data_IF_640294886633
#
_entry.id   IF_640294886633
#
_cell.length_a   1.000
_cell.length_b   1.000
_cell.length_c   1.000
_cell.angle_alpha   90.00
_cell.angle_beta   90.00
_cell.angle_gamma   90.00
#
_symmetry.space_group_name_H-M   'P 1'
#
loop_
_entity.id
_entity.type
_entity.pdbx_description
1 polymer ?
#
# COMPACT_ATOMS: atom_id res chain seq x y z
N UNK A 1 5.45 11.19 9.66
CA UNK A 1 6.46 10.65 9.67
C UNK A 1 5.19 9.21 8.96
N UNK A 2 6.47 8.89 8.21
CA UNK A 2 5.59 8.01 7.08
C UNK A 2 6.92 7.95 6.14
N UNK A 3 6.83 7.12 4.67
CA UNK A 3 7.29 7.12 3.97
C UNK A 3 6.98 7.77 2.62
N UNK A 4 7.46 9.05 2.49
CA UNK A 4 7.52 10.15 1.24
C UNK A 4 6.96 9.36 0.16
N UNK A 5 6.13 10.01 -0.54
CA UNK A 5 5.41 9.42 -2.15
C UNK A 5 4.78 10.97 -2.05
N UNK A 6 5.00 10.79 -3.34
CA UNK A 6 3.86 11.30 -4.69
C UNK A 6 2.45 10.98 -4.63
N UNK A 7 1.47 10.67 -4.05
CA UNK A 7 0.51 9.85 -4.54
C UNK A 7 -0.37 10.48 -5.81
N UNK A 8 -1.04 9.50 -6.30
CA UNK A 8 -1.89 9.68 -7.64
C UNK A 8 -3.23 10.41 -7.41
N UNK A 9 -3.21 11.36 -8.11
CA UNK A 9 -3.99 12.43 -7.68
C UNK A 9 -5.30 12.09 -8.48
N UNK A 10 -6.76 12.06 -7.79
CA UNK A 10 -7.85 11.56 -7.86
C UNK A 10 -9.01 12.85 -8.22
N UNK A 11 -10.32 12.47 -8.51
CA UNK A 11 -11.08 12.97 -7.75
C UNK A 11 -12.23 11.94 -6.85
N UNK A 12 -11.82 11.25 -6.46
CA UNK A 12 -12.09 10.28 -5.55
C UNK A 12 -12.73 11.23 -3.96
N UNK A 13 -13.57 10.52 -3.17
CA UNK A 13 -13.86 11.45 -2.00
C UNK A 13 -12.75 11.26 -1.26
N UNK A 14 -12.08 12.27 0.02
CA UNK A 14 -11.05 11.48 0.75
C UNK A 14 -11.39 10.76 1.96
N UNK A 15 -10.36 10.09 1.90
CA UNK A 15 -10.68 8.93 2.69
C UNK A 15 -10.31 9.41 4.23
N UNK A 16 -11.29 8.80 4.75
CA UNK A 16 -11.00 8.98 6.63
C UNK A 16 -10.53 8.19 7.22
N UNK A 17 -9.37 8.37 7.61
CA UNK A 17 -8.80 7.44 8.28
C UNK A 17 -8.70 7.74 9.71
N UNK A 18 -9.58 7.39 9.98
CA UNK A 18 -10.23 7.62 12.15
C UNK A 18 -9.30 7.16 12.80
N UNK A 19 -8.46 6.02 12.41
CA UNK A 19 -7.06 5.06 12.88
C UNK A 19 -6.35 4.93 12.14
N UNK A 20 -5.09 4.77 13.16
CA UNK A 20 -4.27 4.33 12.04
C UNK A 20 -4.18 2.87 11.81
N UNK A 21 -3.85 2.79 10.26
CA UNK A 21 -4.19 1.95 9.22
C UNK A 21 -2.84 1.38 8.73
N UNK A 22 -2.80 -0.04 8.88
CA UNK A 22 -1.46 -0.31 8.25
C UNK A 22 -1.44 0.01 6.74
N UNK A 23 -0.26 0.29 6.30
CA UNK A 23 0.07 0.74 5.07
C UNK A 23 1.31 0.17 4.40
N UNK A 24 0.99 -0.11 3.47
CA UNK A 24 2.11 -0.84 2.39
C UNK A 24 2.28 0.27 1.30
N UNK A 25 4.11 1.00 1.15
CA UNK A 25 3.75 1.98 0.50
C UNK A 25 4.96 1.29 -0.24
N UNK A 26 4.95 2.15 -1.90
CA UNK A 26 5.94 1.50 -2.63
C UNK A 26 6.42 3.08 -2.81
N UNK A 27 7.22 3.10 -3.25
CA UNK A 27 8.24 4.50 -3.44
C UNK A 27 8.78 4.48 -5.04
N UNK A 28 8.83 5.79 -5.34
CA UNK A 28 9.48 6.45 -6.69
C UNK A 28 10.18 5.30 -7.23
N UNK A 29 11.46 5.11 -6.36
CA UNK A 29 12.14 4.19 -6.84
C UNK A 29 12.28 2.12 -6.56
N UNK A 30 10.69 2.13 -6.20
CA UNK A 30 10.07 0.69 -6.09
C UNK A 30 10.73 0.00 -5.07
N UNK A 31 10.66 0.63 -4.03
CA UNK A 31 11.08 -0.32 -2.88
C UNK A 31 9.51 -0.16 -1.91
N UNK A 32 9.64 -1.24 -1.48
CA UNK A 32 8.57 -1.49 -0.52
C UNK A 32 8.22 -1.68 0.72
N UNK A 33 7.65 -0.70 1.33
CA UNK A 33 7.46 -0.83 3.15
C UNK A 33 6.83 -1.63 3.42
N UNK A 34 6.52 -1.50 4.58
CA UNK A 34 5.05 -2.12 5.00
C UNK A 34 5.36 -1.98 6.72
N UNK A 35 4.25 -0.89 6.41
CA UNK A 35 4.02 0.34 7.73
C UNK A 35 6.18 1.29 7.84
N UNK A 36 6.82 1.02 8.02
CA UNK A 36 8.24 2.07 8.11
C UNK A 36 9.05 1.25 7.50
N UNK A 37 8.85 -0.69 7.83
CA UNK A 37 10.14 -0.95 7.55
C UNK A 37 10.17 -1.47 5.78
N UNK A 38 11.41 -0.97 5.12
CA UNK A 38 11.74 -1.54 4.14
C UNK A 38 11.54 -3.57 4.14
N UNK A 39 11.16 -3.85 2.90
CA UNK A 39 10.67 -5.01 2.78
C UNK A 39 11.07 -5.55 1.25
N UNK A 40 12.34 -5.80 0.96
CA UNK A 40 12.43 -6.53 -0.65
C UNK A 40 11.55 -7.62 -0.87
N UNK A 41 11.12 -6.97 -2.17
CA UNK A 41 10.08 -7.39 -2.90
C UNK A 41 9.97 -9.40 -2.66
N UNK A 42 11.41 -9.91 -2.92
CA UNK A 42 11.22 -11.23 -2.69
C UNK A 42 10.81 -11.67 -1.33
N UNK A 43 10.83 -10.85 -0.36
CA UNK A 43 10.30 -11.37 1.21
C UNK A 43 8.85 -10.86 1.53
N UNK A 44 8.35 -10.05 0.41
CA UNK A 44 7.20 -9.42 0.74
C UNK A 44 6.01 -10.71 1.08
N UNK A 45 6.07 -11.50 0.24
CA UNK A 45 4.91 -12.66 0.26
C UNK A 45 5.37 -12.95 2.02
N UNK A 46 6.58 -13.31 2.58
CA UNK A 46 6.49 -14.05 4.02
C UNK A 46 5.70 -12.74 4.64
N UNK A 47 6.64 -11.83 4.68
CA UNK A 47 6.09 -10.86 5.28
C UNK A 47 4.72 -10.89 5.72
N UNK A 48 4.28 -10.38 4.37
CA UNK A 48 3.06 -10.54 4.41
C UNK A 48 1.95 -11.31 5.55
N UNK A 49 2.19 -12.63 5.33
CA UNK A 49 1.49 -13.85 5.91
C UNK A 49 2.09 -14.01 7.48
N UNK A 50 3.04 -13.52 7.60
CA UNK A 50 3.32 -13.54 9.02
C UNK A 50 3.00 -12.36 9.73
N UNK A 51 2.91 -11.50 9.19
CA UNK A 51 2.22 -9.97 10.19
C UNK A 51 1.34 -10.12 11.07
N UNK A 52 1.32 -10.18 12.27
CA UNK A 52 0.31 -10.25 13.37
C UNK A 52 -1.13 -9.86 12.87
N UNK A 53 -0.69 -8.38 13.14
CA UNK A 53 -1.52 -7.47 12.38
C UNK A 53 -2.82 -7.38 11.45
N UNK A 54 -1.90 -7.69 10.44
CA UNK A 54 -2.27 -8.58 8.93
C UNK A 54 -3.75 -9.53 9.07
N UNK A 55 -3.07 -10.27 9.36
CA UNK A 55 -3.13 -12.03 9.65
C UNK A 55 -4.56 -11.77 10.41
N UNK A 56 -4.90 -10.50 11.32
CA UNK A 56 -6.09 -10.47 12.44
C UNK A 56 -6.99 -9.35 11.27
N UNK A 57 -6.43 -8.54 10.80
CA UNK A 57 -7.56 -7.61 10.53
C UNK A 57 -7.98 -7.59 9.12
N UNK A 58 -7.37 -8.69 8.34
CA UNK A 58 -7.19 -8.55 6.65
C UNK A 58 -7.60 -7.27 6.31
N UNK A 59 -6.77 -6.46 6.34
CA UNK A 59 -7.24 -4.93 5.88
C UNK A 59 -6.06 -4.44 5.52
N UNK A 60 -5.49 -3.56 4.50
CA UNK A 60 -4.13 -3.08 3.86
C UNK A 60 -4.56 -2.10 3.31
N UNK A 61 -3.98 -1.13 3.54
CA UNK A 61 -3.49 0.00 2.62
C UNK A 61 -2.64 0.12 1.83
N UNK A 62 -2.55 0.55 0.15
CA UNK A 62 -1.72 0.52 -0.49
C UNK A 62 -1.34 2.06 -1.17
N UNK A 63 -0.22 2.67 -0.79
CA UNK A 63 -0.18 3.74 -1.64
C UNK A 63 0.60 3.80 -2.13
N UNK A 64 1.28 4.27 -3.20
CA UNK A 64 2.36 4.08 -4.18
C UNK A 64 2.25 5.78 -5.00
N UNK A 65 3.76 5.91 -5.21
CA UNK A 65 3.83 7.10 -5.77
C UNK A 65 3.17 6.55 -7.37
N UNK A 66 2.99 7.91 -7.75
CA UNK A 66 2.38 8.22 -9.01
C UNK A 66 3.33 7.56 -10.49
N UNK A 67 4.33 8.18 -10.45
CA UNK A 67 5.50 7.06 -11.22
C UNK A 67 5.79 6.01 -11.25
N UNK A 68 5.48 5.26 -10.51
CA UNK A 68 5.03 3.17 -10.18
C UNK A 68 4.26 3.19 -11.45
N UNK A 69 4.88 2.44 -12.14
CA UNK A 69 4.41 1.32 -13.18
C UNK A 69 3.36 0.67 -12.63
N UNK A 70 1.89 0.43 -13.42
CA UNK A 70 0.73 -0.05 -12.80
C UNK A 70 0.77 -1.48 -13.09
N UNK A 71 2.18 -1.98 -13.78
CA UNK A 71 1.88 -3.36 -13.87
C UNK A 71 2.76 -4.04 -12.12
N UNK A 72 3.92 -3.25 -11.92
CA UNK A 72 4.69 -3.40 -10.37
C UNK A 72 3.82 -3.25 -9.16
N UNK A 73 2.43 -1.80 -9.93
CA UNK A 73 1.42 -2.02 -8.55
C UNK A 73 0.76 -3.32 -8.42
N UNK A 74 0.33 -4.11 -9.72
CA UNK A 74 -0.51 -4.88 -9.71
C UNK A 74 -0.06 -6.41 -9.24
N UNK A 75 1.48 -6.16 -9.42
CA UNK A 75 1.97 -7.62 -8.88
C UNK A 75 2.14 -7.61 -7.43
N UNK A 76 2.26 -6.32 -6.48
CA UNK A 76 1.92 -6.03 -5.10
C UNK A 76 0.86 -6.60 -5.01
N UNK A 77 -0.05 -6.24 -5.64
CA UNK A 77 -1.50 -6.20 -4.93
C UNK A 77 -1.81 -8.09 -5.01
N UNK A 78 -1.27 -8.21 -6.07
CA UNK A 78 -1.45 -10.01 -6.14
C UNK A 78 -1.20 -10.97 -4.83
N UNK A 79 0.02 -10.37 -4.58
CA UNK A 79 0.56 -10.84 -3.39
C UNK A 79 -0.30 -10.55 -2.29
N UNK A 80 -0.76 -9.17 -1.93
CA UNK A 80 -1.36 -9.01 -0.99
C UNK A 80 -2.43 -10.09 -0.85
N UNK A 81 -3.44 -10.19 -2.15
CA UNK A 81 -4.38 -11.16 -2.23
C UNK A 81 -3.75 -12.93 -1.82
N UNK A 82 -2.79 -12.83 -2.40
CA UNK A 82 -2.15 -14.30 -2.02
C UNK A 82 -2.28 -14.69 -0.67
N UNK A 83 -1.96 -13.50 0.40
CA UNK A 83 -1.32 -13.62 1.64
C UNK A 83 -2.75 -13.64 2.44
N UNK A 84 -3.83 -13.35 1.81
CA UNK A 84 -5.02 -13.53 2.78
C UNK A 84 -5.63 -12.17 3.50
N UNK A 85 -5.09 -11.35 2.43
CA UNK A 85 -5.95 -9.74 2.79
C UNK A 85 -7.01 -9.72 2.18
N UNK A 86 -8.29 -9.83 2.73
CA UNK A 86 -9.86 -9.24 2.01
C UNK A 86 -9.57 -8.32 1.32
N UNK A 87 -9.30 -6.67 2.53
CA UNK A 87 -9.48 -5.45 2.49
C UNK A 87 -8.37 -4.75 1.92
N UNK A 88 -8.22 -4.49 0.79
CA UNK A 88 -7.63 -3.55 0.37
C UNK A 88 -7.52 -2.21 -0.49
N UNK A 89 -7.34 -1.38 0.56
CA UNK A 89 -7.52 0.33 -0.19
C UNK A 89 -6.82 0.61 -0.45
N UNK A 90 -7.01 1.85 -1.39
CA UNK A 90 -5.74 2.29 -2.11
C UNK A 90 -6.13 3.92 -1.27
N UNK A 91 -5.10 4.58 -1.54
CA UNK A 91 -4.43 5.88 -0.79
C UNK A 91 -4.86 6.78 -1.76
N UNK A 92 -5.61 7.46 -2.15
CA UNK A 92 -5.00 8.77 -3.51
C UNK A 92 -4.71 9.78 -2.58
N UNK A 93 -4.45 10.97 -3.88
CA UNK A 93 -4.62 12.34 -3.25
C UNK A 93 -5.73 12.53 -3.99
N UNK A 94 -7.32 13.30 -2.95
CA UNK A 94 -7.72 13.64 -4.02
C UNK A 94 -8.07 15.04 -4.28
N UNK A 95 -7.37 15.77 -4.00
CA UNK A 95 -6.65 17.37 -4.30
C UNK A 95 -6.74 17.12 -6.15
N UNK A 96 -6.54 16.12 -6.66
CA UNK A 96 -5.98 16.21 -8.27
C UNK A 96 -7.38 16.86 -9.10
N UNK A 97 -6.69 17.69 -10.11
CA UNK A 97 -7.75 18.80 -10.47
C UNK A 97 -7.52 17.98 -11.97
N UNK A 98 -8.98 18.33 -12.89
CA UNK A 98 -9.30 17.41 -14.30
C UNK A 98 -8.16 18.14 -15.13
#
# INVERSE_FOLDING_TARGET
>A
TGVPVDLPKTHAPRMEMEQEKLLLTITKEQKVYLGETEVPYDRLEAALTTNTRLQTERELYLQADETVPYGFVAKIMALVRKGGIEKLGLVTDPTGSE
#
